data_IF_277377469555
#
_entry.id   IF_277377469555
#
_cell.length_a   1.000
_cell.length_b   1.000
_cell.length_c   1.000
_cell.angle_alpha   90.00
_cell.angle_beta   90.00
_cell.angle_gamma   90.00
#
_symmetry.space_group_name_H-M   'P 1'
#
loop_
_entity.id
_entity.type
_entity.pdbx_description
1 polymer ?
#
# COMPACT_ATOMS: atom_id res chain seq x y z
N UNK A 1 -6.77 4.60 5.02
CA UNK A 1 -6.36 4.73 4.11
C UNK A 1 -5.90 2.73 3.46
N UNK A 2 -5.93 2.65 2.06
CA UNK A 2 -5.95 1.02 1.17
C UNK A 2 -5.10 1.06 0.49
N UNK A 3 -4.51 0.23 0.81
CA UNK A 3 -3.30 0.07 -0.41
C UNK A 3 -3.27 -1.12 -1.11
N UNK A 4 -2.76 -1.58 -2.36
CA UNK A 4 -2.51 -2.80 -2.73
C UNK A 4 -1.09 -3.02 -2.83
N UNK A 5 -0.16 -3.87 -1.70
CA UNK A 5 0.83 -4.77 -1.51
C UNK A 5 1.45 -5.81 -1.92
N UNK A 6 2.07 -6.29 -3.14
CA UNK A 6 2.28 -7.37 -3.77
C UNK A 6 3.83 -7.64 -3.38
N UNK A 7 4.53 -6.99 -2.97
CA UNK A 7 5.78 -7.21 -2.48
C UNK A 7 5.62 -7.68 -0.65
N UNK A 8 5.71 -9.03 -0.72
CA UNK A 8 5.60 -9.22 0.52
C UNK A 8 6.47 -9.05 1.87
N UNK A 9 7.31 -8.58 1.62
CA UNK A 9 8.31 -7.72 2.99
C UNK A 9 7.56 -6.16 3.33
N UNK A 10 6.93 -5.33 2.21
CA UNK A 10 5.97 -4.44 2.39
C UNK A 10 4.43 -4.81 2.59
N UNK A 11 3.99 -5.88 2.21
CA UNK A 11 2.69 -6.33 3.08
C UNK A 11 2.76 -6.64 4.52
N UNK A 12 3.98 -7.44 4.39
CA UNK A 12 3.98 -8.09 5.74
C UNK A 12 4.43 -6.43 7.54
N UNK A 13 5.38 -5.91 6.17
CA UNK A 13 5.19 -4.26 7.04
C UNK A 13 3.96 -3.54 7.66
N UNK A 14 3.04 -3.73 6.19
CA UNK A 14 1.81 -2.67 6.55
C UNK A 14 1.05 -3.52 7.66
N UNK A 15 1.08 -4.83 7.37
CA UNK A 15 -0.03 -5.68 8.39
C UNK A 15 0.57 -6.05 10.02
N UNK A 16 2.04 -4.87 9.98
CA UNK A 16 1.96 -4.78 11.52
C UNK A 16 2.01 -3.12 12.04
N UNK A 17 0.99 -2.31 11.02
CA UNK A 17 0.63 -1.12 11.56
C UNK A 17 -0.50 -1.76 12.77
N UNK A 18 -0.95 -0.30 13.85
CA UNK A 18 -1.95 -0.32 14.38
C UNK A 18 -3.56 -0.33 13.64
N UNK A 19 -3.94 -0.91 14.04
CA UNK A 19 -5.46 -1.73 13.49
C UNK A 19 -5.28 -1.68 11.99
N UNK A 20 -4.14 -2.33 11.36
CA UNK A 20 -3.72 -2.19 9.95
C UNK A 20 -5.00 -3.80 10.10
N UNK A 21 -5.43 -3.96 8.80
CA UNK A 21 -6.39 -5.32 8.26
C UNK A 21 -6.56 -5.60 7.10
N UNK A 22 -6.74 -6.82 6.59
CA UNK A 22 -6.63 -7.21 5.51
C UNK A 22 -8.14 -6.45 5.01
N UNK A 23 -8.37 -5.81 3.64
CA UNK A 23 -9.38 -5.46 2.82
C UNK A 23 -10.32 -6.33 3.06
N UNK A 24 -11.05 -6.30 2.99
CA UNK A 24 -12.81 -7.07 3.05
C UNK A 24 -13.22 -7.69 1.49
N UNK A 25 -14.17 -8.27 1.42
CA UNK A 25 -14.57 -8.53 -0.03
C UNK A 25 -13.76 -9.75 -0.80
N UNK A 26 -12.83 -10.32 0.18
CA UNK A 26 -11.95 -11.08 -0.67
C UNK A 26 -10.17 -10.28 -0.94
N UNK A 27 -10.35 -9.18 -1.38
CA UNK A 27 -9.46 -8.14 -1.58
C UNK A 27 -7.91 -8.28 -0.87
N UNK A 28 -7.90 -8.33 0.59
CA UNK A 28 -7.08 -9.21 1.05
C UNK A 28 -6.02 -10.01 0.25
N UNK A 29 -7.07 -11.16 0.06
CA UNK A 29 -6.42 -12.43 -0.92
C UNK A 29 -5.37 -11.61 -2.00
N UNK A 30 -5.66 -10.40 -2.47
CA UNK A 30 -5.02 -10.13 -3.58
C UNK A 30 -4.41 -8.87 -3.61
N UNK A 31 -4.06 -8.60 -1.99
CA UNK A 31 -2.71 -7.84 -1.47
C UNK A 31 -2.87 -6.76 -1.03
N UNK A 32 -4.63 -6.42 -0.86
CA UNK A 32 -5.52 -5.02 -0.33
C UNK A 32 -5.12 -5.08 0.83
N UNK A 33 -4.60 -4.16 1.67
CA UNK A 33 -4.39 -3.29 2.98
C UNK A 33 -5.46 -2.67 3.18
N UNK A 34 -5.76 -2.39 4.52
CA UNK A 34 -6.21 -0.97 5.31
C UNK A 34 -5.30 -1.02 6.34
N UNK A 35 -5.11 0.27 5.94
CA UNK A 35 -4.32 0.83 7.16
C UNK A 35 -4.35 1.80 7.65
N UNK A 36 -5.14 2.42 9.17
CA UNK A 36 -5.72 3.91 9.58
C UNK A 36 -4.15 4.38 9.62
N UNK A 37 -4.90 6.01 9.17
CA UNK A 37 -4.06 7.10 9.31
C UNK A 37 -4.43 7.81 10.72
N UNK A 38 -4.66 7.22 11.64
CA UNK A 38 -4.36 7.86 12.98
C UNK A 38 -2.82 8.48 13.63
N UNK A 39 -3.53 9.99 14.39
CA UNK A 39 -2.37 11.18 14.81
C UNK A 39 -0.89 9.61 15.36
N UNK A 40 -1.70 8.90 15.96
CA UNK A 40 -1.13 8.14 16.49
C UNK A 40 -0.29 6.89 16.01
N UNK A 41 0.46 6.26 16.07
CA UNK A 41 0.82 5.00 15.36
C UNK A 41 0.84 5.24 13.69
N UNK A 42 0.46 6.46 13.38
CA UNK A 42 0.24 6.20 12.10
C UNK A 42 1.63 6.30 11.07
N UNK A 43 1.98 5.14 10.19
CA UNK A 43 3.53 5.31 9.38
C UNK A 43 4.08 6.85 8.92
N UNK A 44 5.47 6.73 9.04
CA UNK A 44 5.84 7.95 8.80
C UNK A 44 5.41 8.16 7.43
N UNK A 45 5.41 9.21 6.67
CA UNK A 45 4.91 9.98 5.25
C UNK A 45 6.23 9.22 4.15
N UNK A 46 6.89 8.89 4.87
CA UNK A 46 8.26 8.76 3.59
C UNK A 46 7.69 6.79 3.63
N UNK A 47 7.58 6.06 4.41
CA UNK A 47 6.55 5.03 4.03
C UNK A 47 5.33 4.87 3.52
N UNK A 48 4.31 5.85 3.75
CA UNK A 48 3.43 5.89 3.00
C UNK A 48 3.64 6.07 1.62
N UNK A 49 4.40 6.78 1.15
CA UNK A 49 4.65 7.24 0.50
C UNK A 49 4.57 6.03 -0.93
N UNK A 50 5.76 5.14 -0.43
CA UNK A 50 6.62 4.08 -0.62
C UNK A 50 5.45 2.79 -0.82
N UNK A 51 4.53 2.76 0.26
CA UNK A 51 3.37 1.66 -0.28
C UNK A 51 2.30 2.30 -1.13
N UNK A 52 2.35 3.43 -1.27
CA UNK A 52 1.19 4.31 -2.47
C UNK A 52 1.88 4.13 -3.96
N UNK A 53 3.08 4.25 -4.12
CA UNK A 53 4.00 4.09 -5.07
C UNK A 53 4.08 2.72 -5.58
N UNK A 54 3.92 1.43 -4.73
CA UNK A 54 3.82 0.10 -5.04
C UNK A 54 2.26 0.06 -5.73
N UNK A 55 1.24 0.65 -4.78
CA UNK A 55 0.14 0.54 -5.00
C UNK A 55 -0.21 0.53 -6.29
N UNK A 56 0.51 1.80 -6.78
CA UNK A 56 -0.29 2.77 -7.41
C UNK A 56 0.18 2.06 -9.39
N UNK A 57 2.12 1.46 -9.04
CA UNK A 57 2.14 0.80 -9.89
C UNK A 57 1.59 -0.37 -10.50
N UNK A 58 1.15 -1.17 -9.54
CA UNK A 58 0.70 -2.30 -9.28
C UNK A 58 -0.75 -2.35 -9.64
N UNK A 59 -1.87 -1.38 -10.14
CA UNK A 59 -3.16 -0.77 -10.41
C UNK A 59 -3.01 -0.05 -11.59
N UNK A 60 -2.14 1.05 -11.97
CA UNK A 60 -1.91 2.02 -12.93
C UNK A 60 -1.81 1.04 -14.05
N UNK A 61 -2.42 1.40 -15.51
CA UNK A 61 -2.08 1.37 -16.97
C UNK A 61 -0.60 1.36 -17.21
N UNK A 62 0.00 0.40 -17.66
CA UNK A 62 1.58 0.40 -17.99
C UNK A 62 2.29 1.81 -18.54
N UNK A 63 1.26 2.50 -19.24
CA UNK A 63 1.82 3.99 -19.57
C UNK A 63 1.83 4.92 -18.88
N UNK A 64 1.18 4.74 -17.80
CA UNK A 64 0.96 5.47 -16.49
C UNK A 64 2.07 5.70 -15.60
N UNK A 65 2.41 4.42 -15.25
CA UNK A 65 2.90 3.52 -14.46
C UNK A 65 4.70 4.17 -14.91
N UNK A 66 4.88 3.71 -15.88
CA UNK A 66 6.10 4.25 -16.91
C UNK A 66 6.51 5.92 -16.92
N UNK A 67 5.57 6.79 -16.31
CA UNK A 67 5.75 8.24 -15.88
C UNK A 67 6.15 8.34 -14.95
N UNK A 68 6.13 7.25 -13.89
CA UNK A 68 6.74 7.34 -12.77
C UNK A 68 8.63 7.36 -12.35
N UNK A 69 9.13 6.59 -13.15
CA UNK A 69 10.55 5.99 -14.02
C UNK A 69 10.90 7.52 -14.56
N UNK A 70 10.34 8.12 -15.57
CA UNK A 70 10.92 9.48 -16.17
C UNK A 70 11.13 10.57 -15.08
N UNK A 71 10.69 10.62 -14.20
CA UNK A 71 10.78 11.87 -13.16
C UNK A 71 12.17 11.70 -12.39
#
# INVERSE_FOLDING_TARGET
MTVKLTDEAAHAHAMTCPGAEPAGYGLGRAGWVRVPLEPEGAPAAGLLRDWVEESYRTIAPKRLAAELDAR
#
